data_IF_247257907102
#
_entry.id   IF_247257907102
#
_cell.length_a   1.000
_cell.length_b   1.000
_cell.length_c   1.000
_cell.angle_alpha   90.00
_cell.angle_beta   90.00
_cell.angle_gamma   90.00
#
_symmetry.space_group_name_H-M   'P 1'
#
loop_
_entity.id
_entity.type
_entity.pdbx_description
1 polymer ?
#
# COMPACT_ATOMS: atom_id res chain seq x y z
N UNK A 1 -18.36 2.92 -14.64
CA UNK A 1 -17.19 2.38 -15.90
C UNK A 1 -17.41 0.67 -15.86
N UNK A 2 -17.25 -0.19 -14.65
CA UNK A 2 -17.40 -1.36 -14.62
C UNK A 2 -18.58 -2.01 -14.71
N UNK A 3 -19.53 -1.85 -14.02
CA UNK A 3 -21.00 -1.58 -14.22
C UNK A 3 -21.60 -1.96 -15.76
N UNK A 4 -21.15 -0.89 -16.81
CA UNK A 4 -21.63 -0.58 -18.19
C UNK A 4 -20.96 -1.49 -19.08
N UNK A 5 -19.96 -2.15 -18.32
CA UNK A 5 -19.19 -3.23 -18.88
C UNK A 5 -19.49 -4.75 -18.92
N UNK A 6 -20.01 -4.80 -17.58
CA UNK A 6 -21.36 -6.26 -17.23
C UNK A 6 -22.19 -5.92 -17.66
N UNK A 7 -23.05 -4.69 -17.90
CA UNK A 7 -24.45 -5.20 -18.11
C UNK A 7 -24.40 -5.01 -20.20
N UNK A 8 -23.33 -4.81 -20.85
CA UNK A 8 -23.08 -5.12 -22.05
C UNK A 8 -22.47 -6.90 -22.21
N UNK A 9 -21.80 -7.04 -21.49
CA UNK A 9 -21.59 -9.02 -21.52
C UNK A 9 -22.19 -9.50 -21.31
N UNK A 10 -23.21 -9.25 -20.35
CA UNK A 10 -24.02 -10.74 -19.78
C UNK A 10 -25.59 -10.48 -20.07
N UNK A 11 -25.76 -9.80 -21.20
CA UNK A 11 -27.22 -9.91 -21.98
C UNK A 11 -27.90 -11.43 -22.41
N UNK A 12 -26.92 -12.25 -21.98
CA UNK A 12 -27.14 -13.80 -23.41
C UNK A 12 -26.91 -14.78 -22.28
N UNK A 13 -26.44 -14.57 -20.60
CA UNK A 13 -26.81 -15.76 -19.79
C UNK A 13 -25.11 -16.38 -19.68
N UNK A 14 -24.57 -15.90 -18.43
CA UNK A 14 -23.36 -15.39 -17.83
C UNK A 14 -22.48 -16.18 -17.18
N UNK A 15 -21.41 -15.87 -17.91
CA UNK A 15 -19.69 -16.03 -17.60
C UNK A 15 -19.02 -15.64 -16.41
N UNK A 16 -18.65 -15.85 -15.11
CA UNK A 16 -18.13 -15.41 -14.11
C UNK A 16 -16.97 -14.10 -14.76
N UNK A 17 -16.82 -12.81 -14.28
CA UNK A 17 -15.87 -11.35 -14.60
C UNK A 17 -14.74 -12.33 -14.34
N UNK A 18 -14.66 -13.01 -13.34
CA UNK A 18 -13.09 -13.02 -12.74
C UNK A 18 -12.74 -14.56 -13.98
N UNK A 19 -13.43 -15.15 -14.75
CA UNK A 19 -12.99 -15.99 -15.82
C UNK A 19 -12.84 -14.89 -17.05
N UNK A 20 -13.66 -14.06 -17.12
CA UNK A 20 -13.43 -13.09 -18.32
C UNK A 20 -12.03 -12.44 -18.38
N UNK A 21 -12.16 -11.90 -17.06
CA UNK A 21 -10.83 -11.16 -17.26
C UNK A 21 -9.29 -11.65 -16.91
N UNK A 22 -9.18 -12.79 -16.84
CA UNK A 22 -8.17 -13.12 -17.20
C UNK A 22 -7.31 -13.17 -18.25
N UNK A 23 -6.02 -13.36 -18.74
CA UNK A 23 -5.48 -13.22 -19.85
C UNK A 23 -5.53 -13.75 -20.59
N UNK A 24 -5.70 -13.90 -21.92
CA UNK A 24 -5.70 -14.66 -23.00
C UNK A 24 -5.24 -15.71 -23.42
N UNK A 25 -3.79 -16.35 -22.55
CA UNK A 25 -2.67 -17.25 -22.38
C UNK A 25 -3.53 -17.53 -21.34
N UNK A 26 -4.84 -17.78 -20.58
CA UNK A 26 -5.65 -18.32 -19.56
C UNK A 26 -6.91 -18.41 -19.71
N UNK A 27 -7.16 -18.11 -21.00
CA UNK A 27 -8.61 -18.34 -21.13
C UNK A 27 -9.13 -17.82 -20.93
N UNK A 28 -8.93 -16.76 -20.40
CA UNK A 28 -9.88 -15.23 -20.50
C UNK A 28 -9.92 -14.41 -21.73
N UNK A 29 -10.87 -13.08 -21.76
CA UNK A 29 -10.54 -12.07 -22.67
C UNK A 29 -9.46 -11.42 -22.77
N UNK A 30 -8.59 -11.25 -21.89
CA UNK A 30 -7.56 -10.65 -21.88
C UNK A 30 -8.16 -8.89 -21.14
N UNK A 31 -9.87 -8.75 -20.73
CA UNK A 31 -10.08 -7.49 -20.18
C UNK A 31 -9.23 -7.44 -18.57
N UNK A 32 -8.62 -6.26 -18.42
CA UNK A 32 -8.04 -5.85 -17.23
C UNK A 32 -9.28 -5.72 -16.49
N UNK A 33 -9.53 -6.78 -15.11
CA UNK A 33 -10.13 -5.90 -13.84
C UNK A 33 -9.72 -4.70 -13.18
N UNK A 34 -10.59 -4.00 -13.97
CA UNK A 34 -10.42 -2.32 -13.09
C UNK A 34 -10.40 -2.09 -11.83
N UNK A 35 -10.95 -3.25 -10.95
CA UNK A 35 -10.36 -3.20 -9.74
C UNK A 35 -9.12 -3.33 -9.20
N UNK A 36 -8.29 -4.18 -9.74
CA UNK A 36 -6.83 -4.56 -9.76
C UNK A 36 -6.20 -3.54 -9.93
N UNK A 37 -6.80 -2.74 -11.38
CA UNK A 37 -5.92 -1.70 -11.90
C UNK A 37 -5.96 -0.15 -11.29
N UNK A 38 -7.44 -0.20 -10.66
CA UNK A 38 -7.65 0.98 -9.82
C UNK A 38 -6.89 1.10 -8.50
N UNK A 39 -6.30 -0.49 -7.38
CA UNK A 39 -5.61 -0.77 -6.31
C UNK A 39 -3.75 -0.65 -7.20
N UNK A 40 -3.57 -1.32 -8.38
CA UNK A 40 -2.47 -0.73 -8.67
C UNK A 40 -2.11 0.67 -8.71
N UNK A 41 -2.83 1.71 -9.53
CA UNK A 41 -2.53 3.26 -9.16
C UNK A 41 -2.32 3.62 -8.33
N UNK A 42 -3.35 2.88 -7.00
CA UNK A 42 -3.14 3.60 -5.68
C UNK A 42 -1.61 3.25 -5.06
N UNK A 43 -1.27 2.00 -5.58
CA UNK A 43 -0.12 1.88 -5.13
C UNK A 43 1.36 2.08 -5.63
N UNK A 44 0.67 2.84 -6.80
CA UNK A 44 1.96 3.84 -7.60
C UNK A 44 1.74 4.88 -7.01
N UNK A 45 0.77 5.17 -6.73
CA UNK A 45 0.61 6.84 -5.77
C UNK A 45 1.60 7.25 -4.75
N UNK A 46 1.56 5.75 -3.94
CA UNK A 46 2.16 5.79 -2.18
C UNK A 46 3.77 5.52 -2.98
N UNK A 47 3.79 4.74 -4.53
CA UNK A 47 5.39 4.90 -4.66
C UNK A 47 5.90 6.04 -5.46
N UNK A 48 5.06 6.93 -5.73
CA UNK A 48 5.60 8.73 -5.73
C UNK A 48 5.40 8.90 -4.78
N UNK A 49 4.18 9.20 -3.69
CA UNK A 49 5.15 10.21 -2.74
C UNK A 49 6.19 9.99 -2.00
N UNK A 50 7.13 8.84 -2.34
CA UNK A 50 8.51 8.10 -1.26
C UNK A 50 9.52 8.43 -2.25
N UNK A 51 9.51 8.86 -4.10
CA UNK A 51 10.67 8.31 -4.31
C UNK A 51 10.54 9.84 -5.10
N UNK A 52 9.20 10.62 -5.41
CA UNK A 52 9.68 11.24 -5.95
C UNK A 52 9.16 13.01 -5.00
N UNK A 53 9.90 14.15 -5.43
CA UNK A 53 9.90 15.12 -4.60
C UNK A 53 8.89 16.30 -5.16
N UNK A 54 8.03 17.02 -5.06
CA UNK A 54 7.11 17.95 -5.74
C UNK A 54 6.39 18.80 -4.47
N UNK A 55 5.80 19.90 -4.90
CA UNK A 55 4.59 20.52 -3.77
C UNK A 55 3.46 19.43 -3.48
N UNK A 56 3.11 18.59 -4.47
CA UNK A 56 1.93 17.92 -3.68
C UNK A 56 2.55 16.95 -2.52
N UNK A 57 3.67 16.32 -3.01
CA UNK A 57 4.73 15.62 -1.84
C UNK A 57 4.44 16.00 -0.48
N UNK A 58 4.71 17.92 -0.92
CA UNK A 58 5.26 18.12 0.53
C UNK A 58 3.86 18.71 1.37
N UNK A 59 2.42 19.14 0.87
CA UNK A 59 1.74 19.11 0.72
C UNK A 59 0.55 17.76 1.82
N UNK A 60 1.03 16.46 0.97
CA UNK A 60 0.05 15.51 1.62
C UNK A 60 1.16 14.89 2.73
N UNK A 61 2.50 15.06 3.19
CA UNK A 61 3.42 15.09 3.99
C UNK A 61 3.30 15.63 5.34
N UNK A 62 3.24 17.22 4.91
CA UNK A 62 3.04 17.98 6.05
C UNK A 62 1.26 17.84 6.84
N UNK A 63 0.34 17.37 5.85
CA UNK A 63 -1.41 17.53 6.02
C UNK A 63 -1.29 16.01 6.73
N UNK A 64 -0.69 14.65 6.30
CA UNK A 64 -1.36 13.62 6.38
C UNK A 64 0.26 12.53 7.34
N UNK A 65 1.17 12.45 6.80
CA UNK A 65 2.42 11.72 7.39
C UNK A 65 2.93 12.59 8.71
N UNK A 66 2.96 13.58 8.77
CA UNK A 66 4.03 14.67 9.57
C UNK A 66 5.61 13.68 10.01
N UNK A 67 5.56 13.52 11.60
CA UNK A 67 6.78 12.70 11.83
C UNK A 67 6.14 11.54 11.79
N UNK A 68 5.65 10.78 11.40
CA UNK A 68 4.83 9.62 11.53
C UNK A 68 5.30 8.22 10.06
N UNK A 69 5.47 7.03 10.50
CA UNK A 69 6.14 6.36 8.81
C UNK A 69 5.01 6.07 8.53
N UNK A 70 5.16 5.91 6.87
CA UNK A 70 3.72 5.10 6.15
C UNK A 70 2.87 4.13 6.57
N UNK A 71 4.00 2.73 7.44
CA UNK A 71 3.26 2.06 8.20
C UNK A 71 3.03 2.28 9.58
N UNK A 72 2.57 3.52 9.97
CA UNK A 72 1.90 3.86 11.08
C UNK A 72 0.71 4.34 10.94
N UNK A 73 0.29 4.19 9.83
CA UNK A 73 -0.85 6.12 9.21
C UNK A 73 -2.32 5.21 9.59
N UNK A 74 -3.06 5.82 10.01
CA UNK A 74 -4.64 4.76 10.44
C UNK A 74 -6.04 5.95 9.58
N UNK A 75 -6.42 4.92 9.17
CA UNK A 75 -7.36 5.85 8.75
C UNK A 75 -8.55 6.63 9.73
N UNK A 76 -9.44 7.84 9.34
CA UNK A 76 -9.35 8.63 10.21
C UNK A 76 -10.63 9.42 9.42
N UNK A 77 -12.13 9.97 10.23
CA UNK A 77 -13.18 10.07 9.57
C UNK A 77 -12.93 11.77 8.87
N UNK A 78 -12.42 12.33 9.63
CA UNK A 78 -11.73 13.63 9.06
C UNK A 78 -10.57 13.75 7.94
N UNK A 79 -10.27 12.46 7.33
CA UNK A 79 -9.92 12.12 6.56
C UNK A 79 -10.59 12.87 5.01
N UNK A 80 -9.58 13.17 3.95
CA UNK A 80 -10.37 13.24 2.73
C UNK A 80 -10.60 11.98 2.52
N UNK A 81 -11.76 11.72 1.63
CA UNK A 81 -12.28 9.78 1.07
C UNK A 81 -10.81 9.69 -0.15
N UNK A 82 -10.25 10.51 -0.62
CA UNK A 82 -9.17 10.10 -1.42
C UNK A 82 -8.28 9.50 -0.43
N UNK A 83 -7.48 10.41 0.17
CA UNK A 83 -6.65 9.83 1.47
C UNK A 83 -6.62 8.59 2.03
N UNK A 84 -7.98 8.02 2.51
CA UNK A 84 -8.78 6.92 3.43
C UNK A 84 -8.89 5.41 1.98
N UNK A 85 -9.06 6.12 0.51
CA UNK A 85 -8.63 5.24 -0.27
C UNK A 85 -7.04 4.77 -0.33
N UNK A 86 -6.58 5.49 -0.15
CA UNK A 86 -5.06 5.29 -0.17
C UNK A 86 -4.44 4.76 0.74
N UNK A 87 -4.81 4.48 1.99
CA UNK A 87 -5.01 3.90 3.22
C UNK A 87 -5.05 2.44 3.42
N UNK A 88 -6.29 1.84 1.92
CA UNK A 88 -6.48 0.64 2.19
C UNK A 88 -5.71 0.09 1.26
N UNK A 89 -5.32 0.43 0.56
CA UNK A 89 -3.85 -0.40 -0.12
C UNK A 89 -2.32 -0.08 0.51
N UNK A 90 -2.26 0.39 1.05
CA UNK A 90 -0.99 0.88 1.98
C UNK A 90 -0.36 -0.26 2.39
N UNK A 91 -1.01 -1.43 2.77
CA UNK A 91 -0.87 -2.41 3.57
C UNK A 91 -0.20 -3.68 2.54
N UNK A 92 -0.64 -3.76 0.92
CA UNK A 92 -0.41 -3.95 -0.27
C UNK A 92 0.87 -3.70 -0.75
N UNK A 93 1.01 -2.16 -0.39
CA UNK A 93 2.04 -1.65 -1.07
C UNK A 93 3.40 -1.74 0.27
N UNK A 94 3.20 -1.80 1.04
CA UNK A 94 4.31 -2.04 2.40
C UNK A 94 4.48 -3.18 2.07
N UNK A 95 4.37 -4.54 1.45
CA UNK A 95 4.29 -5.84 1.40
C UNK A 95 5.15 -6.19 0.11
N UNK A 96 4.85 -5.09 -0.71
CA UNK A 96 5.68 -4.96 -2.34
C UNK A 96 6.65 -4.53 -2.37
N UNK A 97 7.15 -3.39 -1.54
CA UNK A 97 8.15 -2.22 -1.57
C UNK A 97 9.25 -2.73 -1.02
N UNK A 98 10.46 -2.84 -2.03
CA UNK A 98 11.65 -2.58 -0.97
C UNK A 98 12.26 -1.36 -0.75
N UNK A 99 12.34 -1.73 0.62
CA UNK A 99 13.21 -0.25 1.57
C UNK A 99 14.45 -0.31 1.31
N UNK A 100 15.88 0.57 0.89
CA UNK A 100 17.16 1.21 0.84
C UNK A 100 17.20 1.59 2.00
N UNK A 101 18.06 1.24 3.68
CA UNK A 101 18.10 2.50 4.51
C UNK A 101 19.36 3.52 4.22
N UNK A 102 18.38 4.66 4.32
CA UNK A 102 19.20 5.62 3.95
C UNK A 102 19.10 6.32 5.49
N UNK A 103 18.68 7.41 6.00
CA UNK A 103 19.03 8.09 7.25
C UNK A 103 18.32 7.18 8.40
N UNK A 104 17.25 6.36 7.87
CA UNK A 104 16.37 5.91 8.88
C UNK A 104 15.53 6.80 9.24
N UNK A 105 14.81 7.73 8.73
CA UNK A 105 13.91 8.40 9.61
C UNK A 105 12.50 8.56 9.14
N UNK A 106 12.43 7.69 8.03
CA UNK A 106 10.86 7.41 7.03
C UNK A 106 10.53 5.63 7.66
N UNK A 107 11.60 5.08 8.32
CA UNK A 107 11.08 3.80 7.93
C UNK A 107 11.09 3.09 9.22
N UNK A 108 10.00 2.33 9.66
CA UNK A 108 9.27 1.76 10.44
C UNK A 108 10.29 0.62 10.52
N UNK A 109 10.67 0.65 12.14
CA UNK A 109 11.66 -0.73 12.65
C UNK A 109 11.18 -1.63 12.65
N UNK A 110 9.80 -1.87 13.17
CA UNK A 110 9.00 -3.30 12.90
C UNK A 110 8.29 -3.31 12.23
N UNK A 111 7.61 -3.06 11.40
CA UNK A 111 6.95 -3.32 10.21
C UNK A 111 7.20 -2.88 9.02
N UNK A 112 8.57 -2.24 8.26
CA UNK A 112 8.79 -2.37 7.47
C UNK A 112 10.24 -3.43 6.95
N UNK A 113 10.13 -3.94 5.82
CA UNK A 113 10.72 -4.94 5.42
C UNK A 113 12.26 -4.35 5.20
N UNK A 114 12.89 -3.58 6.03
CA UNK A 114 14.30 -2.80 5.92
C UNK A 114 15.27 -3.39 6.20
N UNK A 115 15.16 -4.83 6.79
CA UNK A 115 17.01 -5.25 7.17
C UNK A 115 16.69 -6.52 6.24
N UNK A 116 15.18 -7.58 5.84
CA UNK A 116 15.01 -8.35 5.18
C UNK A 116 13.88 -8.08 4.22
N UNK A 117 13.74 -9.45 3.57
CA UNK A 117 12.57 -9.42 2.37
C UNK A 117 11.18 -9.80 3.16
N UNK A 118 11.16 -9.92 4.67
CA UNK A 118 10.43 -9.42 5.46
C UNK A 118 9.99 -8.72 6.83
N UNK A 119 9.04 -8.37 7.23
CA UNK A 119 9.04 -6.97 8.80
C UNK A 119 9.68 -7.73 9.84
N UNK A 120 10.63 -7.11 10.57
CA UNK A 120 10.77 -7.75 11.48
C UNK A 120 9.62 -8.06 12.87
N UNK A 121 8.93 -7.35 12.83
CA UNK A 121 7.63 -8.02 13.56
C UNK A 121 6.97 -9.29 13.24
N UNK A 122 7.24 -10.02 11.77
CA UNK A 122 7.02 -11.08 11.42
C UNK A 122 7.98 -12.27 11.90
N UNK A 123 9.21 -11.87 11.33
CA UNK A 123 9.95 -12.52 11.89
C UNK A 123 10.31 -13.48 13.57
N UNK A 124 10.06 -11.85 14.30
CA UNK A 124 10.09 -12.35 15.85
C UNK A 124 8.78 -12.14 16.06
N UNK A 125 7.72 -12.95 15.88
CA UNK A 125 6.56 -12.50 16.82
C UNK A 125 6.01 -12.42 18.14
N UNK A 126 7.39 -13.69 18.44
CA UNK A 126 7.26 -13.49 20.52
C UNK A 126 8.33 -12.40 21.04
N UNK A 127 9.05 -11.68 20.11
CA UNK A 127 9.77 -10.44 20.91
C UNK A 127 8.93 -9.31 20.56
N UNK A 128 8.10 -9.35 19.29
CA UNK A 128 7.67 -7.84 19.14
C UNK A 128 6.37 -7.09 20.35
N UNK A 129 5.73 -8.20 20.71
CA UNK A 129 4.59 -7.79 21.85
C UNK A 129 5.58 -7.43 23.25
N UNK A 130 6.35 -8.11 23.50
CA UNK A 130 7.24 -7.49 24.63
C UNK A 130 8.14 -6.56 24.70
N UNK A 131 8.57 -6.19 23.22
CA UNK A 131 9.08 -4.21 23.02
C UNK A 131 8.26 -3.38 23.52
N UNK A 132 9.04 -2.67 24.19
CA UNK A 132 8.72 -1.32 24.56
C UNK A 132 8.43 -0.27 23.37
N UNK A 133 8.97 -0.24 22.54
CA UNK A 133 9.04 0.63 21.42
C UNK A 133 8.89 -0.12 19.99
N UNK A 134 7.28 -0.48 20.27
CA UNK A 134 6.92 -0.95 19.42
C UNK A 134 6.39 0.05 17.44
N UNK A 135 6.52 1.41 17.89
CA UNK A 135 6.07 2.09 16.55
C UNK A 135 7.37 2.98 16.68
N UNK A 136 8.09 2.97 16.77
CA UNK A 136 9.49 3.76 16.00
C UNK A 136 10.23 3.67 15.10
N UNK A 137 10.84 4.41 14.41
CA UNK A 137 12.05 4.62 13.30
C UNK A 137 13.39 4.03 13.36
N UNK A 138 14.05 3.35 12.43
CA UNK A 138 15.38 2.71 12.24
C UNK A 138 16.41 4.00 12.83
N UNK A 139 15.85 4.91 12.79
CA UNK A 139 17.38 5.97 12.97
C UNK A 139 16.97 6.16 14.78
N UNK A 140 15.71 6.32 15.36
CA UNK A 140 15.43 6.40 16.57
C UNK A 140 15.87 5.14 17.30
N UNK A 141 15.81 3.91 16.94
CA UNK A 141 16.40 2.54 17.81
C UNK A 141 17.89 2.67 17.48
N UNK A 142 18.50 3.44 16.26
CA UNK A 142 19.86 3.03 16.32
C UNK A 142 20.40 4.26 17.19
N UNK A 143 20.07 5.19 17.61
CA UNK A 143 20.12 6.22 18.51
C UNK A 143 19.99 6.19 20.12
N UNK A 144 19.75 5.29 20.50
CA UNK A 144 19.76 4.29 21.79
C UNK A 144 21.12 3.14 21.94
#
# INVERSE_FOLDING_TARGET
MDRIRKTFLWQGGGTKWTKISKPKKKGGLGIHDLRKMDQSLLCKWWWKLESTEGLWQEIVQEKYVKQNTIAQLKTKPKNSAVWNDLLKVRDWYLKGRVTIIGNGKKIDFWSDSWCDNIPLKERFPNLFPVCREQNCTVNFMASI
#
